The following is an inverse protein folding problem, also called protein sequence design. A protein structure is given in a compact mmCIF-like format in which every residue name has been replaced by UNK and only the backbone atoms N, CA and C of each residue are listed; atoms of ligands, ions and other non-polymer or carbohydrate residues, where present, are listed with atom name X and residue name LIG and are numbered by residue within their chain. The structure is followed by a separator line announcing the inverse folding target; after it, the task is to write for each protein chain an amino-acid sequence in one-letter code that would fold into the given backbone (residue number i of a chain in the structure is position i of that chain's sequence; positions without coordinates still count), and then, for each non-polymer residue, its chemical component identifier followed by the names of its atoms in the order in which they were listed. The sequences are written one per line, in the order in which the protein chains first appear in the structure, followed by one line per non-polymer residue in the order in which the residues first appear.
data_IF_028436790700
#
_entry.id   IF_028436790700
#
_cell.length_a   1.000
_cell.length_b   1.000
_cell.length_c   1.000
_cell.angle_alpha   90.00
_cell.angle_beta   90.00
_cell.angle_gamma   90.00
#
_symmetry.space_group_name_H-M   'P 1'
#
loop_
_entity.id
_entity.type
_entity.pdbx_description
1 polymer ?
#
# COMPACT_ATOMS: atom_id res chain seq x y z
N UNK A 1 -28.59 17.80 21.61
CA UNK A 1 -29.75 16.05 20.98
C UNK A 1 -29.54 14.73 21.90
N UNK A 2 -30.85 14.53 21.64
CA UNK A 2 -30.92 12.96 22.61
C UNK A 2 -29.99 11.93 22.27
N UNK A 3 -30.08 11.42 20.76
CA UNK A 3 -28.68 10.62 20.38
C UNK A 3 -27.33 10.78 20.67
N UNK A 4 -27.20 12.20 20.69
CA UNK A 4 -25.65 12.29 21.96
C UNK A 4 -25.75 11.79 22.86
N UNK A 5 -26.81 11.96 24.01
CA UNK A 5 -26.49 11.61 25.04
C UNK A 5 -26.72 10.58 25.25
N UNK A 6 -27.33 9.49 24.58
CA UNK A 6 -27.71 8.04 24.26
C UNK A 6 -26.28 7.69 23.83
N UNK A 7 -25.32 8.02 23.09
CA UNK A 7 -24.54 7.72 22.29
C UNK A 7 -23.26 7.68 23.46
N UNK A 8 -22.97 9.02 24.19
CA UNK A 8 -21.68 9.05 25.54
C UNK A 8 -22.48 7.79 27.00
N UNK A 9 -23.62 7.74 26.69
CA UNK A 9 -24.15 6.18 27.90
C UNK A 9 -24.09 5.25 27.35
N UNK A 10 -23.78 4.68 26.29
CA UNK A 10 -23.43 3.71 25.61
C UNK A 10 -21.98 3.36 25.73
N UNK A 11 -21.29 4.88 25.39
CA UNK A 11 -19.79 4.61 25.31
C UNK A 11 -19.31 4.52 26.75
N UNK A 12 -19.64 4.81 27.57
CA UNK A 12 -19.78 4.67 29.13
C UNK A 12 -20.04 3.69 29.77
N UNK A 13 -20.43 2.41 29.01
CA UNK A 13 -20.95 1.17 29.34
C UNK A 13 -19.54 0.14 29.16
N UNK A 14 -18.23 1.08 27.95
CA UNK A 14 -17.05 0.12 27.40
C UNK A 14 -15.76 0.75 27.97
N UNK A 15 -16.26 1.85 28.54
CA UNK A 15 -15.13 2.83 29.23
C UNK A 15 -14.93 2.49 31.10
N UNK A 16 -13.63 3.17 31.38
CA UNK A 16 -13.62 2.44 32.55
C UNK A 16 -14.32 2.51 33.42
N UNK A 17 -14.88 1.61 34.18
CA UNK A 17 -15.91 1.53 35.25
C UNK A 17 -17.44 0.69 34.70
N UNK A 18 -17.00 0.94 33.61
CA UNK A 18 -18.48 0.02 32.48
C UNK A 18 -18.63 -1.20 32.72
N UNK A 19 -19.83 -1.89 32.52
CA UNK A 19 -19.92 -3.61 32.12
C UNK A 19 -19.19 -3.96 31.50
N UNK A 20 -18.64 -3.39 30.25
CA UNK A 20 -17.75 -4.06 29.10
C UNK A 20 -16.29 -3.13 29.37
N UNK A 21 -16.03 -3.06 30.54
CA UNK A 21 -14.43 -2.20 29.86
C UNK A 21 -13.47 -2.70 29.53
N UNK A 22 -13.87 -4.51 29.08
CA UNK A 22 -12.63 -5.41 28.49
C UNK A 22 -12.62 -5.01 26.84
N UNK A 23 -13.48 -4.29 26.48
CA UNK A 23 -14.16 -3.97 25.29
C UNK A 23 -13.35 -2.86 24.50
N UNK A 24 -12.64 -1.73 25.65
CA UNK A 24 -12.43 -0.64 25.32
C UNK A 24 -10.97 -1.04 24.58
N UNK A 25 -10.53 -0.49 23.50
CA UNK A 25 -9.52 0.26 22.32
C UNK A 25 -8.93 1.59 22.24
N UNK A 26 -7.72 1.26 21.99
CA UNK A 26 -7.05 2.20 21.53
C UNK A 26 -7.15 3.01 20.76
N UNK A 27 -7.24 2.27 19.28
CA UNK A 27 -7.12 3.21 17.92
C UNK A 27 -8.68 3.76 17.74
N UNK A 28 -10.29 3.48 17.84
CA UNK A 28 -11.31 3.73 17.91
C UNK A 28 -12.33 3.43 19.22
N UNK A 29 -13.15 4.58 19.31
CA UNK A 29 -13.77 4.18 20.54
C UNK A 29 -14.99 3.28 19.89
N UNK A 30 -15.93 2.50 20.73
CA UNK A 30 -16.89 1.75 21.06
C UNK A 30 -17.86 1.75 21.91
N UNK A 31 -19.23 2.17 21.54
CA UNK A 31 -20.63 2.30 22.46
C UNK A 31 -21.27 1.17 22.08
N UNK A 32 -21.89 0.72 22.81
CA UNK A 32 -22.33 -0.49 23.39
C UNK A 32 -23.64 -1.05 24.38
N UNK A 33 -23.67 -2.03 24.68
CA UNK A 33 -24.52 -2.62 25.58
C UNK A 33 -24.77 -4.46 25.93
N UNK A 34 -24.29 -4.31 26.88
CA UNK A 34 -24.31 -5.88 27.04
C UNK A 34 -25.56 -6.28 27.04
N UNK A 35 -26.13 -7.42 26.80
CA UNK A 35 -27.37 -8.33 27.30
C UNK A 35 -26.68 -9.87 27.81
N UNK A 36 -27.68 -9.99 28.97
CA UNK A 36 -27.51 -11.48 29.02
C UNK A 36 -28.98 -11.69 29.68
N UNK A 37 -29.58 -12.57 29.10
CA UNK A 37 -30.83 -13.12 29.02
C UNK A 37 -31.27 -14.74 29.38
N UNK A 38 -32.37 -14.42 29.99
CA UNK A 38 -32.60 -16.01 30.66
C UNK A 38 -33.65 -16.38 29.59
N UNK A 39 -33.47 -18.13 28.97
CA UNK A 39 -33.85 -18.64 28.05
C UNK A 39 -34.97 -19.81 28.54
N UNK A 40 -36.08 -19.56 28.45
CA UNK A 40 -37.05 -20.17 28.87
C UNK A 40 -37.09 -21.56 28.99
N UNK A 41 -37.73 -22.35 29.77
CA UNK A 41 -37.50 -24.16 29.39
C UNK A 41 -39.18 -23.95 28.56
N UNK A 42 -39.07 -24.92 27.97
CA UNK A 42 -40.38 -25.34 27.37
C UNK A 42 -41.45 -26.10 28.05
N UNK A 43 -41.30 -26.69 29.45
CA UNK A 43 -41.83 -27.05 30.14
C UNK A 43 -42.62 -26.47 31.54
N UNK A 44 -41.44 -25.54 31.68
CA UNK A 44 -41.43 -24.51 33.53
C UNK A 44 -41.52 -24.14 33.16
N UNK A 45 -41.16 -22.77 32.03
CA UNK A 45 -40.90 -21.51 31.63
C UNK A 45 -39.86 -20.88 31.89
N UNK A 46 -39.99 -19.74 32.81
CA UNK A 46 -38.54 -19.51 33.83
C UNK A 46 -38.47 -20.05 34.79
N UNK A 47 -39.32 -20.93 35.23
CA UNK A 47 -39.35 -21.68 36.60
C UNK A 47 -38.04 -22.79 36.29
N UNK A 48 -37.49 -23.15 37.37
CA UNK A 48 -36.13 -24.00 37.33
C UNK A 48 -36.42 -25.34 38.00
N UNK A 49 -36.10 -26.58 37.69
CA UNK A 49 -36.57 -27.63 38.79
C UNK A 49 -35.09 -28.32 38.16
N UNK A 50 -34.38 -27.65 37.58
CA UNK A 50 -32.83 -28.11 36.54
C UNK A 50 -32.23 -27.07 35.92
N UNK A 51 -31.16 -27.11 35.20
CA UNK A 51 -30.26 -26.28 34.75
C UNK A 51 -30.82 -24.52 34.07
N UNK A 52 -30.19 -23.84 34.87
CA UNK A 52 -30.51 -22.47 34.08
C UNK A 52 -29.59 -22.48 32.52
N UNK A 53 -30.56 -21.93 31.71
CA UNK A 53 -29.30 -21.47 30.35
C UNK A 53 -29.92 -19.98 30.18
N UNK A 54 -28.40 -19.13 29.61
CA UNK A 54 -28.71 -18.22 29.15
C UNK A 54 -28.59 -17.61 27.73
N UNK A 55 -28.67 -16.91 27.37
CA UNK A 55 -27.94 -16.06 26.32
C UNK A 55 -27.27 -15.08 26.46
N UNK A 56 -25.82 -14.59 26.13
CA UNK A 56 -25.17 -13.48 26.42
C UNK A 56 -25.11 -13.04 24.93
N UNK A 57 -25.35 -11.90 24.97
CA UNK A 57 -25.35 -10.73 23.74
C UNK A 57 -24.38 -9.56 23.86
N UNK A 58 -24.53 -8.88 23.13
CA UNK A 58 -23.21 -7.58 23.00
C UNK A 58 -24.10 -6.99 21.91
N UNK A 59 -24.20 -5.83 21.73
CA UNK A 59 -24.85 -4.86 20.95
C UNK A 59 -23.96 -3.67 20.55
N UNK A 60 -23.51 -3.44 19.89
CA UNK A 60 -22.53 -2.08 19.61
C UNK A 60 -22.30 -0.91 18.33
N UNK A 61 -21.85 -0.21 17.79
CA UNK A 61 -21.07 0.69 17.15
C UNK A 61 -20.47 1.19 17.43
N UNK A 62 -19.17 1.37 16.35
CA UNK A 62 -17.69 2.06 15.70
C UNK A 62 -17.59 2.34 14.56
N UNK A 63 -16.33 3.31 14.28
CA UNK A 63 -16.23 4.44 15.99
C UNK A 63 -17.04 4.64 16.57
N UNK A 64 -17.53 5.31 17.96
CA UNK A 64 -18.81 5.85 18.14
C UNK A 64 -18.82 7.39 18.02
N UNK A 65 -17.73 8.53 17.68
CA UNK A 65 -17.96 9.40 17.60
C UNK A 65 -18.77 9.43 16.19
N UNK A 66 -18.35 9.36 15.18
CA UNK A 66 -18.82 9.12 13.61
C UNK A 66 -19.16 7.47 13.71
N UNK A 67 -20.06 6.87 13.76
CA UNK A 67 -20.54 5.69 13.72
C UNK A 67 -20.69 5.12 11.71
N UNK A 68 -19.90 4.02 11.29
CA UNK A 68 -20.09 3.63 10.18
C UNK A 68 -20.57 2.16 10.01
N UNK A 69 -20.61 1.41 10.93
CA UNK A 69 -20.60 0.35 11.10
C UNK A 69 -21.69 -0.30 12.65
N UNK A 70 -22.87 -0.91 12.54
CA UNK A 70 -23.27 -1.36 13.52
C UNK A 70 -23.20 -3.14 13.94
N UNK A 71 -22.87 -3.76 14.60
CA UNK A 71 -23.16 -5.41 14.72
C UNK A 71 -23.56 -5.74 16.23
N UNK A 72 -24.08 -6.92 16.20
CA UNK A 72 -24.99 -7.27 17.02
C UNK A 72 -24.55 -9.14 17.36
N UNK A 73 -24.06 -9.53 18.13
CA UNK A 73 -23.27 -10.89 18.49
C UNK A 73 -24.65 -11.24 19.68
N UNK A 74 -25.08 -12.57 19.18
CA UNK A 74 -25.70 -13.37 20.40
C UNK A 74 -25.09 -14.85 20.52
N UNK A 75 -25.00 -15.34 21.49
CA UNK A 75 -24.40 -16.78 21.73
C UNK A 75 -25.38 -17.31 22.72
N UNK A 76 -26.09 -17.92 22.28
CA UNK A 76 -26.91 -19.40 22.79
C UNK A 76 -26.40 -20.50 23.56
N UNK A 77 -26.62 -20.36 24.68
CA UNK A 77 -26.11 -21.36 26.11
C UNK A 77 -24.73 -21.92 25.92
N UNK A 78 -24.15 -20.48 26.48
CA UNK A 78 -22.73 -20.84 26.56
C UNK A 78 -22.72 -21.67 28.13
N UNK A 79 -21.02 -22.14 27.95
CA UNK A 79 -20.55 -23.07 28.57
C UNK A 79 -21.10 -22.81 30.65
N UNK A 80 -20.99 -23.67 31.38
CA UNK A 80 -21.73 -23.75 32.63
C UNK A 80 -21.32 -22.69 33.60
N UNK A 81 -20.24 -21.78 33.03
CA UNK A 81 -19.62 -21.01 34.23
C UNK A 81 -19.64 -19.31 34.07
N UNK A 82 -19.37 -19.18 32.55
CA UNK A 82 -19.59 -18.04 31.93
C UNK A 82 -20.54 -18.05 31.16
N UNK A 83 -21.28 -16.78 31.31
CA UNK A 83 -22.57 -16.07 30.73
C UNK A 83 -23.24 -15.12 30.66
N UNK A 84 -22.30 -14.23 30.97
CA UNK A 84 -22.20 -12.37 31.24
C UNK A 84 -21.86 -12.09 29.09
N UNK A 85 -22.69 -11.48 29.25
CA UNK A 85 -23.05 -10.95 27.19
C UNK A 85 -21.35 -10.33 27.23
N UNK A 86 -20.59 -9.73 28.45
CA UNK A 86 -19.28 -9.40 28.09
C UNK A 86 -18.49 -10.35 27.64
N UNK A 87 -18.32 -11.43 28.58
CA UNK A 87 -17.15 -12.38 28.68
C UNK A 87 -17.51 -13.30 27.27
N UNK A 88 -19.09 -13.26 27.10
CA UNK A 88 -19.14 -14.43 25.64
C UNK A 88 -19.23 -13.33 24.63
N UNK A 89 -20.01 -12.36 24.58
CA UNK A 89 -20.32 -11.96 23.30
C UNK A 89 -19.46 -10.50 22.85
N UNK A 90 -18.79 -10.01 23.65
CA UNK A 90 -17.98 -8.92 23.72
C UNK A 90 -16.96 -9.12 23.32
N UNK A 91 -15.75 -10.26 23.74
CA UNK A 91 -14.73 -10.50 22.71
C UNK A 91 -15.01 -11.01 21.47
N UNK A 92 -16.14 -11.53 20.89
CA UNK A 92 -16.31 -11.78 19.48
C UNK A 92 -16.45 -10.60 18.68
N UNK A 93 -17.50 -9.41 19.67
CA UNK A 93 -17.46 -8.28 19.19
C UNK A 93 -16.37 -7.78 18.19
N UNK A 94 -15.13 -7.44 19.46
CA UNK A 94 -13.96 -6.58 19.69
C UNK A 94 -13.46 -7.05 18.35
N UNK A 95 -12.95 -8.60 18.37
CA UNK A 95 -12.40 -9.40 17.46
C UNK A 95 -12.60 -9.01 16.02
N UNK A 96 -14.38 -8.33 15.52
CA UNK A 96 -14.93 -8.71 14.45
C UNK A 96 -14.74 -7.04 14.06
N UNK A 97 -14.97 -5.85 14.81
CA UNK A 97 -14.62 -4.81 15.09
C UNK A 97 -13.43 -4.01 14.49
N UNK A 98 -12.57 -4.82 15.31
CA UNK A 98 -10.82 -4.65 15.33
C UNK A 98 -10.20 -4.88 13.41
N UNK A 99 -10.69 -6.15 12.96
CA UNK A 99 -10.46 -6.50 11.72
C UNK A 99 -11.68 -5.90 10.79
N UNK A 100 -12.69 -5.45 11.22
CA UNK A 100 -13.62 -4.39 10.17
C UNK A 100 -12.50 -2.74 10.29
N UNK A 101 -11.88 -2.40 11.47
CA UNK A 101 -11.39 -1.41 11.45
C UNK A 101 -10.23 -1.23 10.68
N UNK A 102 -8.98 -2.16 10.97
CA UNK A 102 -8.01 -2.42 10.72
C UNK A 102 -8.23 -2.36 8.78
N UNK A 103 -9.45 -2.69 7.96
CA UNK A 103 -9.44 -3.30 6.59
C UNK A 103 -9.76 -1.98 5.81
N UNK A 104 -10.36 -0.90 6.75
CA UNK A 104 -11.41 0.33 6.43
C UNK A 104 -10.48 1.24 5.82
N UNK A 105 -10.12 1.43 4.47
CA UNK A 105 -9.40 2.82 4.43
C UNK A 105 -10.40 3.72 5.09
N UNK A 106 -11.56 3.77 4.51
CA UNK A 106 -13.23 4.80 5.06
C UNK A 106 -12.77 5.29 6.35
N UNK A 107 -11.88 4.40 7.27
CA UNK A 107 -12.07 4.83 8.61
C UNK A 107 -10.88 4.79 9.35
N UNK A 108 -9.77 4.78 8.41
CA UNK A 108 -8.44 5.74 8.77
C UNK A 108 -8.48 7.56 8.41
N UNK A 109 -7.72 8.44 8.77
CA UNK A 109 -7.67 9.36 8.14
C UNK A 109 -6.42 9.35 7.28
N UNK A 110 -6.99 9.57 5.82
CA UNK A 110 -5.83 9.76 4.95
C UNK A 110 -5.03 10.82 5.27
N UNK A 111 -3.32 10.06 4.77
CA UNK A 111 -2.31 10.47 5.04
C UNK A 111 -2.32 12.02 4.47
N UNK A 112 -1.80 12.82 5.05
CA UNK A 112 -1.89 14.27 4.68
C UNK A 112 -0.81 14.26 3.29
N UNK A 113 -1.37 14.75 1.93
CA UNK A 113 -0.66 14.45 0.95
C UNK A 113 0.51 15.04 1.48
N UNK A 114 1.22 14.66 1.42
CA UNK A 114 2.86 15.15 1.32
C UNK A 114 2.54 16.03 -0.75
N UNK A 115 2.98 16.84 -0.11
CA UNK A 115 2.70 17.95 -1.73
C UNK A 115 4.09 16.93 -2.51
N UNK A 116 3.49 15.96 -3.30
CA UNK A 116 4.86 14.91 -3.67
C UNK A 116 5.82 16.35 -4.47
N UNK A 117 7.12 16.42 -3.53
CA UNK A 117 8.31 17.14 -3.97
C UNK A 117 8.77 16.31 -5.48
N UNK A 118 7.99 15.72 -6.11
CA UNK A 118 8.51 15.69 -7.80
C UNK A 118 8.33 17.16 -8.44
N UNK A 119 9.12 17.83 -8.73
CA UNK A 119 8.97 18.84 -9.12
C UNK A 119 8.23 19.01 -10.84
N UNK A 120 8.23 17.83 -11.45
CA UNK A 120 7.40 17.47 -12.37
C UNK A 120 6.50 16.68 -12.64
N UNK A 121 5.56 16.20 -13.08
CA UNK A 121 4.67 15.11 -13.25
C UNK A 121 5.38 13.55 -13.49
N UNK A 122 6.36 14.04 -14.49
CA UNK A 122 6.90 13.25 -15.35
C UNK A 122 8.32 12.64 -14.92
N UNK A 123 8.08 11.43 -14.86
CA UNK A 123 9.60 10.92 -13.98
C UNK A 123 10.76 10.94 -14.98
N UNK A 124 12.12 11.26 -14.51
CA UNK A 124 12.97 11.24 -15.07
C UNK A 124 13.50 9.68 -15.59
N UNK A 125 13.55 9.88 -16.78
CA UNK A 125 13.79 8.65 -17.56
C UNK A 125 15.03 7.88 -17.74
N UNK A 126 16.00 7.15 -18.02
CA UNK A 126 17.14 6.42 -18.40
C UNK A 126 16.96 6.65 -20.00
N UNK A 127 17.97 6.73 -20.72
CA UNK A 127 18.53 6.08 -22.06
C UNK A 127 18.73 4.19 -21.78
N UNK A 128 18.16 3.81 -22.99
CA UNK A 128 18.01 2.28 -22.86
C UNK A 128 17.12 1.28 -23.86
N UNK A 129 16.59 0.38 -23.64
CA UNK A 129 16.29 -0.41 -24.69
C UNK A 129 14.90 -0.02 -24.93
N UNK A 130 14.75 0.09 -26.10
CA UNK A 130 13.45 0.65 -27.05
C UNK A 130 12.75 0.02 -26.11
N UNK A 131 12.13 -1.41 -26.35
CA UNK A 131 10.85 -2.12 -26.60
C UNK A 131 10.77 -1.98 -24.90
N UNK A 132 11.68 -2.29 -23.79
CA UNK A 132 11.49 -2.01 -22.25
C UNK A 132 11.42 -0.73 -22.01
N UNK A 133 11.64 0.51 -22.08
CA UNK A 133 11.09 1.44 -22.18
C UNK A 133 9.58 2.08 -22.62
N UNK A 134 9.39 1.66 -23.96
CA UNK A 134 8.11 1.48 -24.68
C UNK A 134 6.98 0.78 -23.58
N UNK A 135 7.35 -0.41 -22.82
CA UNK A 135 6.64 -0.91 -22.07
C UNK A 135 6.24 -0.89 -20.79
N UNK A 136 7.68 -0.14 -20.14
CA UNK A 136 7.00 0.60 -18.77
C UNK A 136 6.65 1.96 -18.85
N UNK A 137 6.90 2.44 -20.01
CA UNK A 137 6.15 4.29 -20.40
C UNK A 137 4.81 4.11 -20.36
N UNK A 138 4.43 2.81 -21.17
CA UNK A 138 2.63 2.76 -21.22
C UNK A 138 2.04 1.69 -20.43
N UNK A 139 2.30 0.92 -19.14
CA UNK A 139 2.52 0.37 -18.07
C UNK A 139 1.64 1.89 -16.85
N UNK A 140 2.97 2.72 -17.09
CA UNK A 140 3.05 3.41 -16.18
C UNK A 140 1.94 4.78 -16.47
N UNK A 141 1.44 4.84 -17.73
CA UNK A 141 0.72 5.87 -18.17
C UNK A 141 1.71 7.27 -18.71
N UNK A 142 3.19 7.25 -18.57
CA UNK A 142 3.97 8.20 -19.12
C UNK A 142 3.65 8.74 -20.04
N UNK A 143 3.03 9.91 -20.59
CA UNK A 143 3.56 10.73 -21.87
C UNK A 143 4.59 10.68 -22.61
N UNK A 144 4.68 10.33 -24.06
CA UNK A 144 5.70 10.40 -24.31
C UNK A 144 5.74 10.37 -25.77
N UNK A 145 6.83 11.55 -26.87
CA UNK A 145 6.54 11.56 -27.78
C UNK A 145 7.93 11.37 -28.58
N UNK A 146 8.11 11.48 -29.61
CA UNK A 146 9.25 10.90 -31.21
C UNK A 146 9.77 9.72 -31.00
N UNK A 147 8.57 8.25 -29.83
CA UNK A 147 9.10 7.04 -30.18
C UNK A 147 10.35 6.49 -31.28
N UNK A 148 10.77 6.32 -31.91
CA UNK A 148 11.31 5.71 -32.68
C UNK A 148 10.64 4.30 -33.52
N UNK A 149 10.66 4.22 -34.28
CA UNK A 149 9.53 2.84 -35.19
C UNK A 149 11.17 1.87 -35.47
N UNK A 150 12.08 2.18 -35.86
CA UNK A 150 13.02 0.86 -35.83
C UNK A 150 14.72 1.88 -35.32
N UNK A 151 14.74 1.01 -33.96
CA UNK A 151 16.09 1.28 -33.48
C UNK A 151 15.95 0.16 -31.78
N UNK A 152 16.82 -0.46 -31.50
CA UNK A 152 17.12 -0.90 -30.93
C UNK A 152 17.54 -0.13 -29.18
N UNK A 153 18.18 0.59 -29.37
CA UNK A 153 18.28 1.70 -28.53
C UNK A 153 17.83 3.63 -28.88
N UNK A 154 17.48 3.57 -27.53
CA UNK A 154 16.89 5.04 -27.80
C UNK A 154 17.50 6.28 -26.53
N UNK A 155 17.40 7.32 -26.59
CA UNK A 155 18.01 8.14 -26.03
C UNK A 155 16.49 8.65 -25.13
N UNK A 156 16.25 9.74 -24.30
CA UNK A 156 15.08 9.94 -23.18
C UNK A 156 15.91 11.23 -22.70
N UNK A 157 14.37 11.97 -22.94
CA UNK A 157 15.02 13.52 -22.60
C UNK A 157 13.53 13.79 -21.81
N UNK A 158 13.31 14.07 -20.58
CA UNK A 158 12.46 14.33 -19.36
C UNK A 158 12.00 15.93 -19.73
N UNK A 159 11.00 16.34 -20.19
CA UNK A 159 10.62 17.77 -20.68
C UNK A 159 9.86 17.69 -18.91
N UNK A 160 8.96 18.96 -19.10
CA UNK A 160 7.94 19.29 -17.86
C UNK A 160 6.49 18.62 -17.95
N UNK A 161 6.25 17.83 -19.37
CA UNK A 161 5.08 16.81 -19.33
C UNK A 161 4.72 16.29 -20.26
N UNK A 162 6.09 15.49 -20.66
CA UNK A 162 6.24 14.52 -21.34
C UNK A 162 8.21 13.90 -21.74
N UNK A 163 7.98 12.79 -21.73
CA UNK A 163 9.56 12.16 -22.31
C UNK A 163 9.61 12.53 -23.74
N UNK A 164 10.64 13.50 -24.11
CA UNK A 164 10.67 13.48 -25.62
C UNK A 164 11.61 11.96 -25.97
N UNK A 165 11.53 11.25 -26.94
CA UNK A 165 12.43 9.67 -26.49
C UNK A 165 13.54 10.27 -28.34
N UNK A 166 14.50 9.79 -28.87
CA UNK A 166 15.10 9.69 -30.17
C UNK A 166 16.21 8.49 -30.13
N UNK A 167 16.02 8.55 -31.52
CA UNK A 167 16.96 6.70 -31.92
C UNK A 167 18.31 6.97 -31.18
N UNK A 168 19.11 5.95 -30.79
CA UNK A 168 20.19 5.89 -30.25
C UNK A 168 20.65 4.71 -31.88
N UNK A 169 21.47 5.34 -32.98
CA UNK A 169 22.04 4.40 -33.68
C UNK A 169 23.57 3.55 -32.68
N UNK A 170 23.51 2.43 -32.80
CA UNK A 170 25.01 1.51 -32.52
C UNK A 170 25.47 1.50 -33.85
N UNK A 171 26.35 1.72 -34.31
CA UNK A 171 27.25 2.00 -35.71
C UNK A 171 28.42 0.74 -35.49
N UNK A 172 28.90 -0.33 -36.25
CA UNK A 172 29.49 -1.26 -36.29
C UNK A 172 31.02 -1.05 -36.12
N UNK A 173 32.03 -0.79 -35.05
CA UNK A 173 32.87 -0.54 -35.18
C UNK A 173 33.21 1.02 -34.87
N UNK A 174 31.98 1.72 -34.38
CA UNK A 174 32.24 3.06 -34.07
C UNK A 174 31.91 2.66 -32.18
N UNK A 175 32.67 4.01 -31.92
CA UNK A 175 31.91 4.18 -30.36
C UNK A 175 30.85 4.83 -30.00
N UNK A 176 30.07 3.94 -29.53
CA UNK A 176 28.45 4.35 -29.03
C UNK A 176 28.74 5.50 -28.02
N UNK A 177 27.22 5.74 -28.65
CA UNK A 177 26.80 7.34 -27.65
C UNK A 177 26.07 6.33 -26.14
N UNK A 178 27.22 6.19 -24.92
CA UNK A 178 26.21 5.79 -23.82
C UNK A 178 25.87 6.83 -22.76
N UNK A 179 26.07 8.04 -23.04
CA UNK A 179 25.35 9.11 -21.97
C UNK A 179 24.32 9.33 -21.82
N UNK A 180 23.52 8.97 -20.42
CA UNK A 180 22.17 9.00 -20.56
C UNK A 180 21.47 7.66 -20.27
N UNK A 181 22.68 6.73 -20.07
CA UNK A 181 22.46 4.99 -20.03
C UNK A 181 22.67 5.06 -18.50
N UNK A 182 21.72 3.61 -18.36
CA UNK A 182 22.18 2.97 -16.62
C UNK A 182 23.69 2.28 -17.18
N UNK A 183 24.09 1.69 -15.95
CA UNK A 183 25.68 1.22 -16.07
C UNK A 183 25.23 -0.32 -16.94
N UNK A 184 24.10 -0.97 -16.61
CA UNK A 184 23.69 -2.31 -17.35
C UNK A 184 23.53 -2.36 -18.75
N UNK A 185 22.90 -1.27 -19.13
CA UNK A 185 22.65 -1.51 -20.62
C UNK A 185 23.76 -0.83 -21.48
N UNK A 186 24.73 0.62 -20.72
CA UNK A 186 26.15 0.77 -21.45
C UNK A 186 27.11 -0.38 -21.07
N UNK A 187 27.09 -0.75 -20.26
CA UNK A 187 28.16 -2.10 -20.50
C UNK A 187 28.02 -3.22 -21.23
N UNK A 188 26.49 -3.51 -21.68
CA UNK A 188 25.86 -4.04 -22.78
C UNK A 188 26.38 -3.83 -24.04
N UNK A 189 26.34 -2.57 -24.25
CA UNK A 189 26.65 -1.81 -25.60
C UNK A 189 28.21 -1.78 -25.46
N UNK A 190 29.00 -1.14 -25.12
CA UNK A 190 30.14 -1.11 -24.92
C UNK A 190 30.81 -2.43 -25.50
N UNK A 191 30.75 -3.39 -24.33
CA UNK A 191 31.16 -4.69 -24.51
C UNK A 191 31.40 -5.13 -25.39
N UNK A 192 30.13 -5.50 -26.03
CA UNK A 192 29.10 -6.24 -28.18
C UNK A 192 30.03 -5.36 -28.85
N UNK A 193 30.38 -3.77 -28.84
CA UNK A 193 31.10 -2.93 -29.67
C UNK A 193 32.41 -3.63 -29.61
N UNK A 194 32.93 -4.49 -28.73
CA UNK A 194 34.03 -4.78 -28.89
C UNK A 194 35.55 -3.72 -28.06
N UNK A 195 34.87 -2.98 -26.69
CA UNK A 195 35.63 -2.25 -25.67
C UNK A 195 36.01 -2.99 -24.11
N UNK A 196 37.11 -2.64 -23.58
CA UNK A 196 36.90 -2.86 -22.46
C UNK A 196 36.73 -1.90 -21.78
N UNK A 197 35.58 -2.10 -20.33
CA UNK A 197 34.88 -0.88 -19.59
C UNK A 197 35.93 -0.88 -18.29
N UNK A 198 36.08 0.56 -17.89
CA UNK A 198 36.05 0.71 -16.71
C UNK A 198 34.92 1.78 -16.12
N UNK A 199 34.47 1.56 -14.85
CA UNK A 199 33.41 2.76 -14.85
C UNK A 199 34.00 3.01 -12.63
N UNK A 200 32.88 4.52 -12.87
CA UNK A 200 33.72 4.60 -11.54
C UNK A 200 32.19 5.68 -11.35
N UNK A 201 31.20 5.52 -9.71
CA UNK A 201 30.08 6.03 -9.29
C UNK A 201 28.76 4.94 -9.68
N UNK A 202 27.87 5.30 -9.75
CA UNK A 202 26.20 4.77 -9.52
C UNK A 202 25.27 5.11 -10.26
N UNK A 203 24.25 4.89 -10.58
CA UNK A 203 23.66 5.39 -11.31
C UNK A 203 23.47 5.77 -13.07
N UNK A 204 23.25 7.02 -13.43
CA UNK A 204 23.18 7.34 -15.10
C UNK A 204 24.74 7.59 -15.29
N UNK A 205 25.64 7.70 -16.47
CA UNK A 205 26.58 7.68 -17.33
C UNK A 205 26.22 9.39 -17.52
N UNK A 206 27.33 10.07 -17.26
CA UNK A 206 27.43 11.23 -17.44
C UNK A 206 28.55 11.41 -18.41
N UNK A 207 29.15 11.08 -18.26
CA UNK A 207 30.90 11.08 -19.56
C UNK A 207 31.10 9.51 -19.78
N UNK A 208 31.71 9.90 -20.41
CA UNK A 208 32.69 8.85 -21.47
C UNK A 208 34.32 9.04 -21.88
N UNK A 209 35.20 8.66 -21.94
CA UNK A 209 36.42 9.06 -22.50
C UNK A 209 36.98 8.79 -23.51
N UNK A 210 35.98 8.23 -24.69
CA UNK A 210 36.05 8.03 -26.15
C UNK A 210 35.30 8.78 -26.59
N UNK A 211 35.29 9.56 -27.25
CA UNK A 211 33.73 10.39 -27.92
C UNK A 211 33.38 9.29 -29.22
N UNK A 212 31.59 9.66 -29.07
CA UNK A 212 31.01 8.96 -30.07
C UNK A 212 31.40 8.95 -31.40
N UNK A 213 31.25 7.87 -32.20
CA UNK A 213 31.04 7.95 -33.72
C UNK A 213 33.20 7.88 -33.95
N UNK A 214 34.19 7.35 -32.82
CA UNK A 214 35.39 7.73 -32.56
C UNK A 214 35.22 5.96 -33.08
N UNK A 215 36.13 5.54 -34.23
CA UNK A 215 36.47 4.22 -34.70
C UNK A 215 36.95 3.44 -33.54
N UNK A 216 36.23 2.48 -33.23
CA UNK A 216 36.98 1.45 -31.85
C UNK A 216 38.38 0.54 -32.55
N UNK A 217 39.40 0.56 -31.29
CA UNK A 217 40.40 -0.95 -31.26
C UNK A 217 39.73 -1.33 -30.75
N UNK A 218 39.70 -2.54 -31.33
CA UNK A 218 39.27 -3.63 -29.97
C UNK A 218 39.86 -4.21 -28.94
N UNK A 219 39.20 -4.66 -27.91
CA UNK A 219 39.98 -4.90 -26.21
C UNK A 219 40.82 -3.13 -26.20
N UNK A 220 40.58 -2.11 -26.66
CA UNK A 220 40.47 -0.88 -26.01
C UNK A 220 39.59 -0.57 -24.84
N UNK A 221 40.36 0.38 -24.01
CA UNK A 221 39.40 0.49 -22.69
C UNK A 221 38.74 1.96 -22.83
N UNK A 222 37.67 1.55 -22.24
CA UNK A 222 36.93 3.32 -22.12
C UNK A 222 36.26 3.35 -21.18
N UNK A 223 36.68 4.52 -20.47
CA UNK A 223 36.45 4.87 -19.05
C UNK A 223 34.92 5.65 -18.79
N UNK A 224 34.34 4.90 -18.45
CA UNK A 224 32.47 5.67 -18.26
C UNK A 224 32.87 6.43 -16.28
N UNK A 225 31.94 8.07 -16.54
CA UNK A 225 31.39 8.28 -15.02
C UNK A 225 30.05 8.12 -14.53
N UNK A 226 29.38 8.09 -13.74
CA UNK A 226 28.17 8.09 -13.53
C UNK A 226 28.35 8.80 -12.51
N UNK A 227 26.85 9.26 -12.23
CA UNK A 227 26.46 10.11 -10.82
C UNK A 227 26.14 9.08 -9.57
#
# INVERSE_FOLDING_TARGET
STLLKVRQMLEGVVNNGGTAANLKNKHYMVAGKTGTAQIANDQYGYEYESKISHQASFVGFFPAEQPIYSCIVVVNAPSKYVYTGNLVAGPIFKEVADKVFANSLKMHKELDERPYMASSAIPYSLSGSRDELYNVFTSLSVPFTNFPEKSEWIKTSTKDSVVVTEAMEVIPGLVPDVVGMGLKDAVYVLENSGLNIQFVGKGVVKKQSLPPGKRIVRGQTIKIELT
#
